data_IF_899909827368
#
_entry.id   IF_899909827368
#
_cell.length_a   1.000
_cell.length_b   1.000
_cell.length_c   1.000
_cell.angle_alpha   90.00
_cell.angle_beta   90.00
_cell.angle_gamma   90.00
#
_symmetry.space_group_name_H-M   'P 1'
#
loop_
_entity.id
_entity.type
_entity.pdbx_description
1 polymer ?
#
# COMPACT_ATOMS: atom_id res chain seq x y z
N UNK A 1 1.95 18.71 -8.99
CA UNK A 1 3.40 17.90 -8.26
C UNK A 1 2.48 18.62 -6.86
N UNK A 2 2.06 17.27 -6.35
CA UNK A 2 2.28 17.55 -4.50
C UNK A 2 3.07 16.59 -3.56
N UNK A 3 2.99 17.30 -2.50
CA UNK A 3 3.68 17.07 -1.53
C UNK A 3 2.91 16.75 0.05
N UNK A 4 3.30 15.48 0.60
CA UNK A 4 2.93 15.54 1.75
C UNK A 4 3.61 15.26 2.67
N UNK A 5 3.62 15.27 4.25
CA UNK A 5 4.52 14.34 4.95
C UNK A 5 3.02 14.19 6.37
N UNK A 6 3.51 13.06 7.08
CA UNK A 6 2.51 12.67 8.48
C UNK A 6 3.34 12.63 9.73
N UNK A 7 2.66 12.56 10.67
CA UNK A 7 3.16 11.74 12.22
C UNK A 7 2.37 10.88 12.60
N UNK A 8 3.31 9.55 12.88
CA UNK A 8 2.70 8.40 13.29
C UNK A 8 2.96 8.34 14.99
N UNK A 9 2.07 8.12 15.79
CA UNK A 9 2.11 7.60 17.02
C UNK A 9 1.81 6.13 17.28
N UNK A 10 3.27 5.41 17.42
CA UNK A 10 2.71 3.57 17.60
C UNK A 10 2.89 3.41 19.32
N UNK A 11 1.98 2.66 19.58
CA UNK A 11 1.91 2.14 20.79
C UNK A 11 1.59 0.75 20.88
N UNK A 12 2.20 -0.06 21.70
CA UNK A 12 2.47 -1.57 21.74
C UNK A 12 2.44 -1.94 23.45
N UNK A 13 1.18 -2.77 23.46
CA UNK A 13 1.40 -3.12 24.85
C UNK A 13 0.57 -4.80 24.85
N UNK A 14 1.38 -5.30 25.38
CA UNK A 14 1.39 -6.33 25.46
C UNK A 14 1.43 -7.24 27.08
N UNK A 15 0.66 -8.41 27.43
CA UNK A 15 0.22 -8.56 28.55
C UNK A 15 1.79 -9.21 29.07
N UNK A 16 1.83 -9.37 30.35
CA UNK A 16 3.32 -9.53 31.11
C UNK A 16 4.77 -8.58 30.41
N UNK A 17 3.85 -7.90 29.22
CA UNK A 17 5.62 -7.26 28.78
C UNK A 17 5.44 -5.71 29.53
N UNK A 18 6.28 -4.77 29.30
CA UNK A 18 6.32 -2.99 29.37
C UNK A 18 5.64 -2.77 28.47
N UNK A 19 5.31 -1.54 28.53
CA UNK A 19 4.48 -0.48 27.05
C UNK A 19 5.44 0.04 26.81
N UNK A 20 5.63 0.39 25.11
CA UNK A 20 6.28 0.83 24.11
C UNK A 20 5.56 1.80 23.43
N UNK A 21 6.27 3.10 23.65
CA UNK A 21 5.59 4.39 22.68
C UNK A 21 7.00 4.61 21.94
N UNK A 22 6.87 4.91 20.57
CA UNK A 22 7.50 5.70 19.54
C UNK A 22 6.81 6.37 18.40
N UNK A 23 7.31 7.40 17.92
CA UNK A 23 6.77 8.68 16.84
C UNK A 23 7.93 8.00 15.72
N UNK A 24 6.93 8.23 14.46
CA UNK A 24 7.31 7.92 13.40
C UNK A 24 7.28 9.26 12.69
N UNK A 25 8.28 9.90 11.41
CA UNK A 25 8.06 11.41 10.61
C UNK A 25 7.78 9.99 9.40
N UNK A 26 6.84 10.62 8.31
CA UNK A 26 6.80 9.75 7.05
C UNK A 26 6.51 10.92 5.79
N UNK A 27 7.54 11.13 4.56
CA UNK A 27 6.87 12.00 3.44
C UNK A 27 6.72 11.48 2.68
N UNK A 28 5.95 11.98 1.77
CA UNK A 28 5.17 12.15 0.21
C UNK A 28 5.82 12.94 -1.05
N UNK A 29 5.90 12.36 -2.12
CA UNK A 29 5.82 13.06 -3.17
C UNK A 29 5.09 12.51 -4.50
N UNK A 30 4.24 13.19 -5.07
CA UNK A 30 3.46 12.48 -6.45
C UNK A 30 4.02 14.12 -7.49
N UNK A 31 4.25 12.97 -8.32
CA UNK A 31 4.36 14.20 -9.67
C UNK A 31 3.87 13.63 -11.08
N UNK A 32 2.78 14.09 -11.40
CA UNK A 32 2.04 13.94 -12.58
C UNK A 32 3.22 14.16 -13.82
N UNK A 33 3.34 13.21 -14.53
CA UNK A 33 4.69 13.44 -15.78
C UNK A 33 3.57 13.57 -17.36
N UNK A 34 2.72 13.10 -17.37
CA UNK A 34 1.32 13.13 -19.06
C UNK A 34 0.40 12.97 -17.89
N UNK A 35 -0.78 12.96 -18.57
CA UNK A 35 -2.26 12.97 -18.11
C UNK A 35 -2.34 11.55 -17.76
N UNK A 36 -2.03 10.57 -18.49
CA UNK A 36 -2.10 9.25 -18.06
C UNK A 36 -0.95 8.93 -17.31
N UNK A 37 0.08 9.28 -16.96
CA UNK A 37 1.45 8.94 -16.36
C UNK A 37 1.74 9.83 -14.79
N UNK A 38 1.74 9.08 -13.77
CA UNK A 38 1.61 9.56 -12.74
C UNK A 38 3.23 9.06 -11.99
N UNK A 39 4.08 10.07 -11.53
CA UNK A 39 5.07 9.31 -10.28
C UNK A 39 4.97 9.64 -9.06
N UNK A 40 5.01 8.57 -8.23
CA UNK A 40 4.97 8.97 -6.30
C UNK A 40 6.06 8.12 -6.62
N UNK A 41 7.03 8.59 -4.91
CA UNK A 41 7.51 8.28 -3.72
C UNK A 41 7.12 8.39 -2.55
N UNK A 42 7.85 7.99 -1.66
CA UNK A 42 7.46 7.67 -0.21
C UNK A 42 8.23 7.18 0.35
N UNK A 43 8.90 7.96 1.91
CA UNK A 43 9.60 7.60 2.58
C UNK A 43 9.04 7.04 4.33
N UNK A 44 9.14 6.51 5.01
CA UNK A 44 8.16 5.70 6.17
C UNK A 44 9.17 6.03 7.07
N UNK A 45 9.06 6.37 8.24
CA UNK A 45 9.73 5.87 9.47
C UNK A 45 11.33 6.83 9.38
N UNK A 46 11.34 8.16 9.04
CA UNK A 46 12.47 9.18 8.66
C UNK A 46 13.21 8.94 9.72
N UNK A 47 12.56 9.16 11.11
CA UNK A 47 13.00 9.73 12.36
C UNK A 47 14.22 8.33 12.63
N UNK A 48 13.61 6.91 12.12
CA UNK A 48 14.61 5.64 12.80
C UNK A 48 14.36 5.10 13.66
N UNK A 49 12.99 5.62 14.17
CA UNK A 49 12.04 5.80 15.77
C UNK A 49 12.38 3.64 15.76
N UNK A 50 12.48 3.65 17.24
CA UNK A 50 12.56 1.97 17.84
C UNK A 50 11.58 2.09 18.78
N UNK A 51 10.70 0.52 18.50
CA UNK A 51 9.88 0.59 19.98
C UNK A 51 9.98 -1.46 20.30
N UNK A 52 10.21 -0.89 21.80
CA UNK A 52 10.30 -2.82 22.54
C UNK A 52 11.47 -2.75 22.00
N UNK A 53 12.54 -2.25 21.56
CA UNK A 53 14.23 -3.25 21.67
C UNK A 53 14.05 -3.01 19.85
N UNK A 54 13.31 -2.88 19.54
CA UNK A 54 13.15 -3.23 17.49
C UNK A 54 13.23 -1.93 16.97
N UNK A 55 13.73 -1.49 15.73
CA UNK A 55 13.60 -0.45 14.98
C UNK A 55 12.18 -0.59 14.00
N UNK A 56 11.31 0.52 13.94
CA UNK A 56 10.37 0.46 13.18
C UNK A 56 10.85 0.62 11.87
N UNK A 57 9.57 -0.38 11.03
CA UNK A 57 10.30 -0.55 9.61
C UNK A 57 10.12 0.69 9.12
N UNK A 58 11.25 1.02 8.26
CA UNK A 58 11.96 2.45 7.83
C UNK A 58 12.05 1.85 6.07
N UNK A 59 10.97 2.42 5.17
CA UNK A 59 10.80 2.11 3.76
C UNK A 59 10.62 3.17 2.97
N UNK A 60 11.42 3.29 1.64
CA UNK A 60 11.25 3.73 0.35
C UNK A 60 10.35 3.32 -0.34
N UNK A 61 9.68 3.96 -1.44
CA UNK A 61 8.89 2.91 -2.30
C UNK A 61 9.32 4.70 -3.57
N UNK A 62 8.98 3.85 -4.34
CA UNK A 62 8.74 4.64 -5.62
C UNK A 62 7.94 3.93 -6.43
N UNK A 63 7.21 4.39 -7.42
CA UNK A 63 6.55 3.70 -8.47
C UNK A 63 5.40 4.93 -9.11
N UNK A 64 4.61 4.60 -10.03
CA UNK A 64 4.81 4.69 -11.21
C UNK A 64 2.58 4.32 -11.41
N UNK A 65 2.03 5.31 -11.82
CA UNK A 65 0.77 4.95 -11.85
C UNK A 65 0.73 5.34 -13.51
N UNK A 66 0.22 4.30 -14.22
CA UNK A 66 -0.68 4.20 -15.96
C UNK A 66 -1.94 4.70 -15.79
N UNK A 67 -2.55 5.30 -16.72
CA UNK A 67 -3.70 5.10 -17.42
C UNK A 67 -3.96 5.17 -18.15
N UNK A 68 -4.10 4.09 -19.56
CA UNK A 68 -4.05 3.70 -20.45
C UNK A 68 -5.63 4.42 -21.08
N UNK A 69 -6.57 4.17 -20.15
CA UNK A 69 -7.81 4.22 -20.25
C UNK A 69 -8.42 4.74 -19.07
N UNK A 70 -9.93 5.82 -19.18
CA UNK A 70 -10.69 5.79 -18.32
C UNK A 70 -11.07 4.91 -17.13
N UNK A 71 -10.88 3.51 -17.55
CA UNK A 71 -11.29 2.21 -17.06
C UNK A 71 -10.20 1.11 -16.66
N UNK A 72 -8.85 1.51 -16.93
CA UNK A 72 -8.14 0.79 -16.61
C UNK A 72 -6.78 1.32 -16.12
N UNK A 73 -6.53 0.96 -14.83
CA UNK A 73 -4.87 1.63 -14.08
C UNK A 73 -3.89 0.40 -13.68
N UNK A 74 -2.80 0.77 -14.37
CA UNK A 74 -1.53 -0.04 -14.43
C UNK A 74 -0.73 0.83 -13.06
N UNK A 75 -0.48 -0.26 -12.34
CA UNK A 75 0.44 0.23 -10.75
C UNK A 75 1.82 -0.65 -11.08
N UNK A 76 2.88 -0.08 -10.72
CA UNK A 76 4.24 -0.56 -10.42
C UNK A 76 4.82 0.33 -9.41
N UNK A 77 5.62 -0.24 -8.44
CA UNK A 77 6.52 0.17 -7.46
C UNK A 77 7.62 -0.60 -7.39
N UNK A 78 8.54 0.02 -6.98
CA UNK A 78 9.84 -0.62 -6.44
C UNK A 78 9.93 -0.32 -4.52
N UNK A 79 9.63 -1.06 -3.94
CA UNK A 79 9.64 -1.45 -2.34
C UNK A 79 11.05 -1.36 -1.82
N UNK A 80 11.60 -0.80 -0.97
CA UNK A 80 12.87 -1.01 0.03
C UNK A 80 12.63 -1.00 1.36
N UNK A 81 12.33 -1.76 1.98
CA UNK A 81 12.63 -1.99 3.32
C UNK A 81 14.00 -1.79 3.75
N UNK A 82 14.57 -1.47 4.50
CA UNK A 82 15.93 -0.96 5.15
C UNK A 82 16.63 -2.55 5.48
N UNK A 83 15.71 -2.94 6.34
CA UNK A 83 15.74 -4.59 6.83
C UNK A 83 15.83 -5.88 5.68
N UNK A 84 15.06 -5.64 4.65
CA UNK A 84 15.10 -6.77 3.63
C UNK A 84 15.23 -6.04 2.25
N UNK A 85 15.70 -7.13 1.41
CA UNK A 85 15.54 -7.10 -0.04
C UNK A 85 14.77 -6.30 -1.02
N UNK A 86 15.06 -5.12 -1.64
CA UNK A 86 13.96 -4.76 -2.24
C UNK A 86 12.93 -5.58 -3.06
N UNK A 87 11.31 -5.19 -3.18
CA UNK A 87 10.43 -5.77 -3.36
C UNK A 87 9.69 -4.83 -4.97
N UNK A 88 10.00 -5.73 -5.98
CA UNK A 88 9.02 -5.15 -7.07
C UNK A 88 7.65 -5.78 -7.39
N UNK A 89 6.45 -4.77 -7.08
CA UNK A 89 5.22 -4.56 -6.96
C UNK A 89 4.67 -4.10 -8.48
N UNK A 90 3.38 -4.94 -8.61
CA UNK A 90 2.74 -4.77 -10.24
C UNK A 90 1.67 -5.31 -9.73
N UNK A 91 0.55 -4.27 -10.67
CA UNK A 91 -1.33 -4.06 -10.52
C UNK A 91 -1.26 -3.84 -11.66
N UNK A 92 -2.92 -4.26 -11.68
CA UNK A 92 -3.45 -4.04 -12.58
C UNK A 92 -5.24 -3.89 -11.89
N UNK A 93 -5.84 -2.93 -12.60
CA UNK A 93 -7.42 -2.76 -12.02
C UNK A 93 -7.78 -2.45 -13.20
N UNK A 94 -9.11 -3.06 -13.45
CA UNK A 94 -10.20 -2.31 -14.56
C UNK A 94 -11.26 -2.42 -13.68
N UNK A 95 -12.21 -1.56 -14.66
CA UNK A 95 -13.64 -1.25 -14.10
C UNK A 95 -14.43 -1.71 -15.14
N UNK A 96 -15.04 -2.75 -15.54
CA UNK A 96 -15.66 -3.26 -16.39
C UNK A 96 -17.36 -2.33 -17.00
N UNK A 97 -17.50 -1.95 -15.21
CA UNK A 97 -18.97 -0.79 -15.36
C UNK A 97 -17.93 0.26 -13.88
N UNK A 98 -19.20 1.27 -14.00
CA UNK A 98 -18.36 2.34 -13.12
C UNK A 98 -18.77 1.97 -11.72
N UNK A 99 -19.21 1.22 -11.52
CA UNK A 99 -19.42 1.21 -10.45
C UNK A 99 -18.72 -0.61 -9.60
N UNK A 100 -18.08 -1.67 -10.24
CA UNK A 100 -17.58 -2.32 -10.39
C UNK A 100 -16.09 -2.33 -10.67
N UNK A 101 -15.01 -3.11 -9.28
CA UNK A 101 -13.38 -3.03 -9.52
C UNK A 101 -13.22 -4.33 -10.03
N UNK A 102 -12.24 -4.80 -10.76
CA UNK A 102 -11.44 -5.94 -10.50
C UNK A 102 -9.90 -5.65 -10.74
N UNK A 103 -9.50 -6.48 -9.86
CA UNK A 103 -7.83 -6.08 -9.61
C UNK A 103 -7.05 -7.27 -9.42
N UNK A 104 -6.17 -7.15 -10.03
CA UNK A 104 -5.18 -8.30 -10.01
C UNK A 104 -3.72 -7.81 -9.42
N UNK A 105 -2.68 -8.51 -9.01
CA UNK A 105 -1.34 -7.72 -8.40
C UNK A 105 -0.44 -8.99 -8.53
N UNK A 106 0.85 -8.55 -8.30
CA UNK A 106 1.79 -9.62 -8.27
C UNK A 106 3.29 -8.59 -7.26
N UNK A 107 4.14 -9.77 -6.61
CA UNK A 107 5.29 -8.74 -6.01
C UNK A 107 5.96 -9.95 -5.99
N UNK A 108 7.47 -9.69 -6.15
CA UNK A 108 8.72 -10.62 -6.14
C UNK A 108 9.04 -10.26 -4.22
N UNK A 109 9.76 -10.96 -4.13
CA UNK A 109 10.80 -10.90 -2.49
C UNK A 109 10.13 -10.51 -1.82
N UNK A 110 8.66 -10.68 -1.08
CA UNK A 110 8.77 -12.53 -1.60
C UNK A 110 7.35 -12.59 -2.46
N UNK A 111 7.52 -13.47 -3.07
CA UNK A 111 6.74 -13.75 -4.40
C UNK A 111 5.03 -13.80 -3.78
N UNK A 112 4.21 -12.74 -4.24
CA UNK A 112 3.26 -12.70 -3.72
C UNK A 112 2.25 -12.70 -4.66
N UNK A 113 0.82 -12.81 -4.93
CA UNK A 113 -0.29 -13.05 -6.15
C UNK A 113 -1.62 -12.77 -5.18
N UNK A 114 -2.16 -11.59 -5.72
CA UNK A 114 -3.53 -10.86 -5.01
C UNK A 114 -4.42 -10.93 -6.07
N UNK A 115 -5.99 -11.16 -5.83
CA UNK A 115 -6.64 -10.59 -6.83
C UNK A 115 -7.70 -10.38 -5.48
N UNK A 116 -9.04 -9.24 -5.73
CA UNK A 116 -9.95 -8.43 -5.49
C UNK A 116 -11.06 -8.10 -6.62
N UNK A 117 -12.32 -7.97 -5.80
CA UNK A 117 -13.24 -7.19 -6.30
C UNK A 117 -13.49 -6.12 -5.39
N UNK A 118 -14.14 -5.17 -6.25
CA UNK A 118 -15.09 -4.10 -5.59
C UNK A 118 -16.07 -3.46 -5.85
N UNK A 119 -17.45 -3.15 -5.02
CA UNK A 119 -18.41 -2.69 -5.48
C UNK A 119 -18.64 -1.11 -4.64
N UNK A 120 -18.78 -0.25 -6.26
CA UNK A 120 -18.97 1.46 -5.11
C UNK A 120 -20.07 1.65 -5.60
N UNK A 121 -21.39 1.94 -4.84
CA UNK A 121 -23.00 2.39 -4.79
C UNK A 121 -22.97 3.87 -4.29
N UNK A 122 -22.44 4.97 -4.87
CA UNK A 122 -22.23 6.38 -5.06
C UNK A 122 -21.55 6.53 -3.04
N UNK A 123 -22.13 6.92 -2.14
CA UNK A 123 -21.72 7.25 -0.98
C UNK A 123 -20.65 5.86 -0.34
N UNK A 124 -20.80 4.73 -0.74
CA UNK A 124 -20.41 3.79 -0.08
C UNK A 124 -19.89 2.78 -1.22
N UNK A 125 -18.87 2.03 -0.69
CA UNK A 125 -17.85 1.17 -1.36
C UNK A 125 -17.82 -0.33 -0.46
N UNK A 126 -17.34 -1.37 -1.30
CA UNK A 126 -17.47 -2.33 -0.70
C UNK A 126 -16.35 -2.98 -1.25
N UNK A 127 -14.99 -3.58 -0.85
CA UNK A 127 -14.05 -4.85 -1.38
C UNK A 127 -13.80 -5.63 -0.57
N UNK A 128 -13.41 -6.93 -1.72
CA UNK A 128 -13.44 -8.38 -1.19
C UNK A 128 -11.97 -8.59 -1.91
N UNK A 129 -10.93 -9.07 -1.41
CA UNK A 129 -9.39 -9.72 -1.62
C UNK A 129 -9.18 -10.96 -0.78
N UNK A 130 -8.17 -11.65 -1.89
CA UNK A 130 -7.35 -12.64 -0.85
C UNK A 130 -5.87 -12.64 -1.85
N UNK A 131 -5.30 -12.86 -1.10
CA UNK A 131 -3.55 -13.00 -1.05
C UNK A 131 -3.16 -13.79 -1.22
N UNK A 132 -2.10 -14.84 -1.88
CA UNK A 132 -1.68 -15.85 -1.83
C UNK A 132 -0.10 -15.80 -1.49
N UNK A 133 0.01 -16.55 -0.33
CA UNK A 133 1.57 -16.59 -0.54
C UNK A 133 2.46 -18.37 -0.61
N UNK A 134 3.28 -18.07 -1.14
CA UNK A 134 3.76 -19.86 -1.34
C UNK A 134 3.60 -20.46 -0.11
N UNK A 135 4.12 -19.82 0.60
CA UNK A 135 4.35 -20.77 2.44
C UNK A 135 2.92 -20.19 3.49
N UNK A 136 2.18 -19.43 3.28
CA UNK A 136 1.36 -19.06 4.30
C UNK A 136 -0.17 -19.39 3.53
N UNK A 137 -0.20 -19.84 2.13
CA UNK A 137 -1.30 -20.10 1.96
C UNK A 137 -2.10 -19.14 1.53
N UNK A 138 -3.37 -19.07 1.60
CA UNK A 138 -4.28 -17.66 0.74
C UNK A 138 -4.86 -16.95 2.10
N UNK A 139 -4.87 -15.63 2.24
CA UNK A 139 -5.22 -14.71 2.96
C UNK A 139 -6.19 -13.63 2.58
N UNK A 140 -7.52 -13.99 2.96
CA UNK A 140 -8.92 -13.27 2.57
C UNK A 140 -8.79 -11.80 3.10
N UNK A 141 -9.03 -10.63 2.89
CA UNK A 141 -9.24 -9.49 3.55
C UNK A 141 -10.86 -8.92 2.66
N UNK A 142 -11.53 -8.29 3.57
CA UNK A 142 -12.93 -7.40 3.40
C UNK A 142 -12.79 -6.30 3.43
N UNK A 143 -12.73 -5.20 3.08
CA UNK A 143 -13.17 -3.83 3.32
C UNK A 143 -14.58 -3.21 3.19
N UNK A 144 -15.17 -2.28 3.79
CA UNK A 144 -15.89 -1.37 3.86
C UNK A 144 -15.51 0.28 4.12
N UNK A 145 -15.93 0.88 3.23
CA UNK A 145 -15.82 2.35 3.12
C UNK A 145 -16.62 3.44 2.73
N UNK A 146 -17.27 4.49 3.14
CA UNK A 146 -17.97 5.82 3.29
C UNK A 146 -17.17 6.66 2.80
N UNK A 147 -17.76 7.75 1.62
CA UNK A 147 -17.75 8.96 1.36
C UNK A 147 -18.51 10.19 1.49
N UNK A 148 -18.48 10.83 2.21
CA UNK A 148 -19.97 12.09 2.09
C UNK A 148 -18.63 13.43 1.80
#
# INVERSE_FOLDING_TARGET
>A
MSVGMGMRYHHVHVEEYESAHAVAVQAGLVVPLLATLTMGATARNLTGADIAGGPLPRSLAVGVHYRPTSSVNVYSDVYKDVAFPWSLRGGIEVWPVSMFAVRVGAARHPSRFSVGVGLETGPVSVDMSAERHPELGWSPAAGLSARW
#
